data_IF_407624005855
#
_entry.id   IF_407624005855
#
_cell.length_a   1.000
_cell.length_b   1.000
_cell.length_c   1.000
_cell.angle_alpha   90.00
_cell.angle_beta   90.00
_cell.angle_gamma   90.00
#
_symmetry.space_group_name_H-M   'P 1'
#
loop_
_entity.id
_entity.type
_entity.pdbx_description
1 polymer ?
#
# COMPACT_ATOMS: atom_id res chain seq x y z
N UNK A 1 34.83 -10.85 48.11
CA UNK A 1 35.30 -10.88 46.14
C UNK A 1 33.93 -11.70 45.78
N UNK A 2 32.86 -10.24 45.53
CA UNK A 2 31.83 -10.61 44.39
C UNK A 2 31.83 -10.42 43.30
N UNK A 3 31.81 -11.80 42.48
CA UNK A 3 31.86 -11.67 41.10
C UNK A 3 29.98 -11.05 40.81
N UNK A 4 30.20 -10.42 40.17
CA UNK A 4 28.92 -9.75 39.47
C UNK A 4 28.76 -10.64 38.24
N UNK A 5 27.29 -11.21 37.97
CA UNK A 5 27.48 -11.61 36.56
C UNK A 5 27.69 -11.00 35.57
N UNK A 6 28.43 -10.91 34.81
CA UNK A 6 28.07 -10.60 32.87
C UNK A 6 27.03 -10.74 32.48
N UNK A 7 26.11 -9.84 32.91
CA UNK A 7 24.99 -10.28 31.49
C UNK A 7 25.63 -10.26 30.05
N UNK A 8 25.56 -11.01 29.36
CA UNK A 8 25.21 -11.08 28.13
C UNK A 8 24.92 -10.53 27.22
N UNK A 9 25.15 -9.63 26.67
CA UNK A 9 24.98 -8.66 25.79
C UNK A 9 25.05 -9.18 24.70
N UNK A 10 24.73 -10.00 24.03
CA UNK A 10 24.62 -10.73 22.81
C UNK A 10 23.48 -11.00 22.47
N UNK A 11 23.04 -11.03 21.05
CA UNK A 11 22.19 -11.47 20.21
C UNK A 11 21.14 -11.10 20.33
N UNK A 12 20.93 -9.66 20.89
CA UNK A 12 19.67 -8.71 19.74
C UNK A 12 20.14 -8.80 18.43
N UNK A 13 18.98 -9.50 17.51
CA UNK A 13 19.54 -9.42 16.27
C UNK A 13 18.80 -8.15 15.49
N UNK A 14 20.13 -7.62 14.79
CA UNK A 14 19.19 -6.53 14.71
C UNK A 14 17.54 -6.44 13.50
N UNK A 15 17.83 -7.73 12.47
CA UNK A 15 16.36 -8.22 12.35
C UNK A 15 15.60 -8.24 13.07
N UNK A 16 15.74 -8.56 14.59
CA UNK A 16 14.61 -8.89 15.80
C UNK A 16 14.06 -7.73 15.80
N UNK A 17 15.25 -6.75 16.42
CA UNK A 17 14.75 -5.07 16.29
C UNK A 17 14.01 -4.44 14.86
N UNK A 18 13.85 -5.18 14.03
CA UNK A 18 13.57 -4.12 13.31
C UNK A 18 11.90 -5.29 12.86
N UNK A 19 12.08 -6.40 13.06
CA UNK A 19 10.51 -6.83 12.86
C UNK A 19 9.69 -6.07 14.11
N UNK A 20 10.67 -5.83 15.56
CA UNK A 20 9.83 -5.66 16.76
C UNK A 20 8.94 -3.81 16.35
N UNK A 21 9.77 -3.52 15.29
CA UNK A 21 9.43 -1.76 15.26
C UNK A 21 8.55 -1.57 14.30
N UNK A 22 8.71 -2.77 13.24
CA UNK A 22 7.55 -2.95 12.35
C UNK A 22 6.57 -3.69 13.23
N UNK A 23 6.65 -4.66 13.87
CA UNK A 23 5.23 -4.90 14.34
C UNK A 23 4.44 -4.11 15.63
N UNK A 24 5.29 -3.65 16.05
CA UNK A 24 4.64 -2.60 16.75
C UNK A 24 4.14 -1.15 16.09
N UNK A 25 4.58 -0.61 14.94
CA UNK A 25 3.96 0.51 14.16
C UNK A 25 2.93 -0.22 13.38
N UNK A 26 2.49 -1.61 13.20
CA UNK A 26 0.99 -1.92 13.06
C UNK A 26 0.54 -2.12 13.64
N UNK A 27 0.88 -2.61 15.28
CA UNK A 27 -0.15 -2.84 15.94
C UNK A 27 -0.90 -1.09 16.64
N UNK A 28 0.37 -0.22 16.53
CA UNK A 28 -0.43 1.13 16.76
C UNK A 28 -1.31 1.63 15.47
N UNK A 29 -1.35 1.19 14.43
CA UNK A 29 -2.13 1.65 13.49
C UNK A 29 -3.05 0.71 13.33
N UNK A 30 -3.62 -0.66 14.08
CA UNK A 30 -4.72 -0.83 14.56
C UNK A 30 -5.05 -0.61 15.39
N UNK A 31 -4.88 0.17 16.48
CA UNK A 31 -5.64 0.36 17.71
C UNK A 31 -6.35 1.55 17.75
N UNK A 32 -5.99 2.31 16.66
CA UNK A 32 -6.54 3.50 16.43
C UNK A 32 -8.48 3.03 16.16
N UNK A 33 -8.23 2.21 15.33
CA UNK A 33 -9.75 1.76 14.58
C UNK A 33 -10.41 1.03 15.58
N UNK A 34 -9.59 0.04 16.79
CA UNK A 34 -9.81 -0.80 17.81
C UNK A 34 -10.33 0.22 18.73
N UNK A 35 -9.75 1.25 18.82
CA UNK A 35 -10.79 2.60 20.16
C UNK A 35 -11.64 3.24 19.63
N UNK A 36 -12.16 2.86 17.76
CA UNK A 36 -13.38 3.29 18.04
C UNK A 36 -14.31 2.54 18.28
N UNK A 37 -15.86 2.87 18.32
CA UNK A 37 -16.58 1.90 18.85
C UNK A 37 -17.39 1.12 17.32
N UNK A 38 -17.84 -0.09 17.45
CA UNK A 38 -18.33 -0.60 16.22
C UNK A 38 -19.50 0.01 15.13
N UNK A 39 -19.98 0.47 15.73
CA UNK A 39 -20.89 1.40 14.61
C UNK A 39 -20.52 3.04 14.13
N UNK A 40 -19.29 3.27 14.87
CA UNK A 40 -18.28 4.30 14.14
C UNK A 40 -17.49 3.60 13.35
N UNK A 41 -16.89 2.36 13.16
CA UNK A 41 -16.35 1.85 12.16
C UNK A 41 -17.02 1.63 10.91
N UNK A 42 -18.14 1.45 11.66
CA UNK A 42 -19.66 0.78 10.43
C UNK A 42 -19.76 1.97 9.50
N UNK A 43 -19.87 3.34 10.00
CA UNK A 43 -20.28 4.54 9.79
C UNK A 43 -18.97 4.93 8.52
N UNK A 44 -17.78 4.88 9.00
CA UNK A 44 -16.56 5.39 8.52
C UNK A 44 -16.80 4.36 6.86
N UNK A 45 -16.86 3.18 7.40
CA UNK A 45 -15.99 2.45 5.87
C UNK A 45 -17.76 2.71 4.89
N UNK A 46 -18.98 2.49 5.37
CA UNK A 46 -20.13 3.06 4.67
C UNK A 46 -19.69 4.30 4.07
N UNK A 47 -19.54 6.01 4.51
CA UNK A 47 -18.95 6.69 3.96
C UNK A 47 -18.05 6.75 3.11
N UNK A 48 -17.30 5.42 2.91
CA UNK A 48 -15.60 5.29 1.73
C UNK A 48 -16.18 4.62 1.06
N UNK A 49 -17.92 3.95 1.22
CA UNK A 49 -18.40 2.89 0.23
C UNK A 49 -17.29 1.40 0.56
N UNK A 50 -16.68 1.18 1.64
CA UNK A 50 -16.11 -0.16 2.02
C UNK A 50 -16.85 -0.90 2.81
N UNK A 51 -16.41 -2.56 3.20
CA UNK A 51 -17.00 -2.81 4.21
C UNK A 51 -15.96 -2.57 5.53
N UNK A 52 -16.30 -3.29 6.17
CA UNK A 52 -15.85 -2.76 7.94
C UNK A 52 -14.81 -3.87 7.81
N UNK A 53 -14.97 -5.09 7.06
CA UNK A 53 -13.31 -6.03 7.16
C UNK A 53 -12.23 -4.92 5.79
N UNK A 54 -12.46 -4.27 4.69
CA UNK A 54 -12.22 -3.81 3.91
C UNK A 54 -10.99 -2.63 3.92
N UNK A 55 -11.74 -2.25 5.50
CA UNK A 55 -11.36 -1.03 6.03
C UNK A 55 -10.57 -1.25 6.96
N UNK A 56 -10.73 -2.36 7.99
CA UNK A 56 -9.39 -2.69 8.62
C UNK A 56 -8.45 -3.34 7.92
N UNK A 57 -8.88 -4.02 7.40
CA UNK A 57 -7.54 -4.40 6.41
C UNK A 57 -6.45 -3.70 5.73
N UNK A 58 -7.40 -2.33 5.26
CA UNK A 58 -6.50 -0.96 4.59
C UNK A 58 -5.57 -0.65 5.36
N UNK A 59 -6.13 -0.28 6.76
CA UNK A 59 -5.89 -0.11 8.19
C UNK A 59 -4.55 -0.66 8.59
N UNK A 60 -4.34 -1.91 8.52
CA UNK A 60 -3.25 -2.76 8.86
C UNK A 60 -2.10 -2.58 7.92
N UNK A 61 -2.49 -2.21 6.39
CA UNK A 61 -0.89 -1.63 5.37
C UNK A 61 -0.48 -0.35 5.65
N UNK A 62 -1.58 0.31 6.16
CA UNK A 62 -1.00 1.92 6.22
C UNK A 62 -1.45 3.09 5.42
N UNK A 63 -0.89 4.37 5.45
CA UNK A 63 -1.37 5.26 4.07
C UNK A 63 -0.28 5.50 2.97
N UNK A 64 0.77 4.61 3.01
CA UNK A 64 1.71 4.17 2.12
C UNK A 64 0.94 3.28 0.98
N UNK A 65 -0.16 2.19 1.24
CA UNK A 65 -0.55 0.86 0.60
C UNK A 65 -0.47 1.23 -0.86
N UNK A 66 -1.21 2.57 -0.93
CA UNK A 66 -1.55 3.05 -2.76
C UNK A 66 -0.12 3.27 -3.55
N UNK A 67 1.01 4.17 -2.67
CA UNK A 67 2.41 4.20 -3.51
C UNK A 67 2.60 3.30 -4.42
N UNK A 68 2.61 2.01 -4.41
CA UNK A 68 3.16 1.50 -5.50
C UNK A 68 2.11 1.47 -6.46
N UNK A 69 0.69 1.95 -6.78
CA UNK A 69 -0.21 2.58 -7.61
C UNK A 69 0.47 3.39 -8.41
N UNK A 70 0.97 4.56 -7.65
CA UNK A 70 1.49 6.10 -8.66
C UNK A 70 3.11 5.47 -9.06
N UNK A 71 3.73 4.92 -8.34
CA UNK A 71 4.96 3.95 -9.15
C UNK A 71 4.53 3.17 -10.47
N UNK A 72 3.29 2.54 -10.22
CA UNK A 72 3.32 1.75 -12.01
C UNK A 72 2.50 2.76 -13.14
N UNK A 73 1.54 3.72 -12.02
CA UNK A 73 1.37 4.84 -13.80
C UNK A 73 2.36 5.46 -14.06
N UNK A 74 3.50 6.23 -12.87
CA UNK A 74 4.41 6.59 -13.62
C UNK A 74 5.70 5.93 -14.42
N UNK A 75 5.45 4.98 -14.25
CA UNK A 75 6.31 3.91 -15.00
C UNK A 75 5.46 3.66 -16.25
N UNK A 76 4.27 3.88 -16.66
CA UNK A 76 3.17 4.09 -17.34
C UNK A 76 2.96 5.35 -18.35
N UNK A 77 3.82 6.08 -18.05
CA UNK A 77 3.20 7.11 -18.59
C UNK A 77 2.57 7.92 -17.96
N UNK A 78 1.69 7.57 -17.04
CA UNK A 78 0.60 8.28 -16.74
C UNK A 78 1.11 8.92 -15.04
N UNK A 79 0.45 10.24 -14.61
CA UNK A 79 0.42 11.29 -14.15
C UNK A 79 -0.63 11.09 -13.02
N UNK A 80 -0.40 10.55 -12.06
CA UNK A 80 -1.70 9.82 -11.14
C UNK A 80 -2.31 11.00 -10.51
N UNK A 81 -1.62 12.13 -10.56
CA UNK A 81 -2.19 14.03 -10.33
C UNK A 81 -3.63 14.15 -11.27
N UNK A 82 -3.45 13.63 -12.24
CA UNK A 82 -3.67 14.29 -13.45
C UNK A 82 -5.17 13.17 -13.73
N UNK A 83 -4.91 11.06 -13.16
CA UNK A 83 -5.57 10.68 -13.53
C UNK A 83 -6.75 10.67 -12.18
N UNK A 84 -5.87 11.91 -11.03
CA UNK A 84 -7.18 11.85 -9.93
C UNK A 84 -8.14 13.25 -10.53
N UNK A 85 -7.63 14.10 -10.79
CA UNK A 85 -8.35 14.78 -11.29
C UNK A 85 -9.27 14.96 -12.50
N UNK A 86 -9.18 14.40 -13.60
CA UNK A 86 -9.58 14.21 -14.68
C UNK A 86 -10.98 12.57 -14.20
N UNK A 87 -10.39 11.66 -13.79
CA UNK A 87 -11.34 10.67 -13.02
C UNK A 87 -11.45 10.29 -11.75
N UNK A 88 -11.54 10.95 -11.19
CA UNK A 88 -11.30 10.92 -9.58
C UNK A 88 -12.19 9.50 -9.02
N UNK A 89 -13.13 8.94 -9.53
CA UNK A 89 -13.74 7.67 -9.77
C UNK A 89 -13.35 6.61 -9.62
N UNK A 90 -12.44 6.48 -10.92
CA UNK A 90 -11.41 5.40 -11.02
C UNK A 90 -10.26 5.34 -10.33
N UNK A 91 -9.58 7.08 -10.45
CA UNK A 91 -8.24 7.28 -9.45
C UNK A 91 -9.00 6.05 -7.90
N UNK A 92 -9.67 6.21 -6.89
CA UNK A 92 -10.22 6.08 -5.91
C UNK A 92 -10.32 4.43 -6.09
N UNK A 93 -10.73 3.75 -7.10
CA UNK A 93 -11.27 2.31 -7.56
C UNK A 93 -9.72 1.29 -7.15
N UNK A 94 -8.99 2.06 -8.40
CA UNK A 94 -7.41 1.91 -8.49
C UNK A 94 -6.84 1.47 -7.16
N UNK A 95 -7.13 2.72 -6.30
CA UNK A 95 -6.01 2.88 -4.70
C UNK A 95 -6.80 1.92 -3.92
N UNK A 96 -8.03 1.45 -4.04
CA UNK A 96 -8.40 0.78 -2.72
C UNK A 96 -8.22 -0.77 -3.79
N UNK A 97 -8.13 -1.06 -4.83
CA UNK A 97 -7.94 -2.71 -5.09
C UNK A 97 -6.40 -2.73 -4.76
N UNK A 98 -5.41 -1.65 -4.87
CA UNK A 98 -3.69 -1.59 -4.79
C UNK A 98 -4.09 -1.79 -2.88
N UNK A 99 -4.44 -0.93 -2.54
CA UNK A 99 -4.68 -0.95 -0.65
C UNK A 99 -4.45 -2.56 -0.91
N UNK A 100 -5.75 -3.06 -0.93
CA UNK A 100 -6.24 -4.31 -1.03
C UNK A 100 -5.62 -5.59 -1.33
N UNK A 101 -4.53 -5.19 -2.27
CA UNK A 101 -3.92 -6.42 -2.99
C UNK A 101 -2.97 -6.79 -2.30
N UNK A 102 -3.54 -8.23 -2.66
CA UNK A 102 -2.52 -9.55 -1.90
C UNK A 102 -1.00 -9.99 -2.61
N UNK A 103 -0.73 -9.21 -3.80
CA UNK A 103 0.29 -9.27 -4.63
C UNK A 103 1.25 -8.17 -4.36
N UNK A 104 0.95 -7.45 -3.20
CA UNK A 104 1.62 -5.90 -2.87
C UNK A 104 3.48 -6.46 -2.76
N UNK A 105 3.73 -7.35 -2.12
CA UNK A 105 5.04 -7.82 -1.86
C UNK A 105 5.87 -8.02 -3.04
N UNK A 106 5.20 -8.96 -4.20
CA UNK A 106 6.00 -8.95 -5.07
C UNK A 106 6.00 -7.66 -6.12
N UNK A 107 4.83 -7.02 -6.21
CA UNK A 107 4.72 -5.50 -6.94
C UNK A 107 6.40 -4.76 -6.30
N UNK A 108 6.21 -4.65 -5.01
CA UNK A 108 7.19 -4.23 -4.25
C UNK A 108 8.68 -4.57 -4.68
N UNK A 109 8.90 -5.84 -4.55
CA UNK A 109 10.09 -6.44 -5.16
C UNK A 109 10.00 -6.52 -6.57
N UNK A 110 9.37 -6.21 -7.64
CA UNK A 110 9.49 -6.14 -9.00
C UNK A 110 10.39 -4.50 -9.70
N UNK A 111 9.62 -3.28 -8.44
CA UNK A 111 10.25 -2.25 -8.57
C UNK A 111 11.49 -1.91 -8.15
N UNK A 112 12.11 -2.59 -6.75
CA UNK A 112 13.17 -2.77 -6.53
C UNK A 112 14.18 -3.66 -7.12
N UNK A 113 13.93 -4.60 -7.89
CA UNK A 113 15.02 -5.22 -8.65
C UNK A 113 15.08 -4.52 -10.41
N UNK A 114 14.50 -3.43 -10.61
CA UNK A 114 14.79 -2.77 -11.89
C UNK A 114 14.44 -3.48 -13.07
N UNK A 115 13.40 -4.83 -12.46
CA UNK A 115 13.17 -5.87 -13.78
C UNK A 115 12.30 -5.14 -14.56
N UNK A 116 12.40 -4.68 -15.88
CA UNK A 116 11.37 -3.90 -16.31
C UNK A 116 10.05 -4.69 -17.48
N UNK A 117 10.45 -6.31 -17.33
CA UNK A 117 9.13 -6.85 -18.13
C UNK A 117 9.03 -8.09 -17.84
N UNK A 118 8.60 -8.30 -16.41
CA UNK A 118 8.14 -9.26 -16.07
C UNK A 118 7.37 -8.89 -16.06
N UNK A 119 6.16 -9.78 -16.65
CA UNK A 119 4.81 -10.01 -16.11
C UNK A 119 4.20 -9.47 -15.12
N UNK A 120 4.37 -8.36 -14.80
CA UNK A 120 3.56 -7.91 -13.59
C UNK A 120 1.88 -7.38 -14.04
N UNK A 121 1.72 -7.67 -15.21
CA UNK A 121 0.37 -7.72 -15.98
C UNK A 121 -0.50 -9.01 -15.50
N UNK A 122 0.00 -10.15 -15.32
CA UNK A 122 -0.08 -11.18 -14.76
C UNK A 122 -0.54 -11.69 -13.30
N UNK A 123 -0.19 -10.54 -12.29
CA UNK A 123 -0.86 -10.29 -10.89
C UNK A 123 -1.32 -8.84 -10.38
N UNK A 124 -0.93 -7.88 -11.51
CA UNK A 124 -1.67 -6.35 -10.82
C UNK A 124 -3.61 -6.32 -11.76
N UNK A 125 -3.98 -6.86 -10.51
CA UNK A 125 -5.29 -6.43 -10.60
C UNK A 125 -6.35 -5.03 -10.92
N UNK A 126 -5.39 -4.02 -11.44
CA UNK A 126 -5.48 -2.92 -11.98
C UNK A 126 -4.57 -2.48 -13.31
N UNK A 127 -4.26 -3.79 -13.58
CA UNK A 127 -3.83 -4.17 -15.24
C UNK A 127 -4.68 -3.36 -16.44
N UNK A 128 -5.90 -4.16 -16.38
CA UNK A 128 -6.67 -3.49 -17.38
C UNK A 128 -7.38 -1.94 -17.52
N UNK A 129 -7.45 -1.60 -16.46
CA UNK A 129 -7.62 0.00 -16.07
C UNK A 129 -6.40 0.82 -16.18
N UNK A 130 -5.36 0.72 -15.85
CA UNK A 130 -3.97 1.07 -16.12
C UNK A 130 -3.89 0.80 -17.76
N UNK A 131 -4.37 0.16 -18.89
CA UNK A 131 -3.75 -0.23 -20.23
C UNK A 131 -5.04 1.17 -20.85
N UNK A 132 -6.37 0.64 -20.11
CA UNK A 132 -7.26 1.64 -20.74
C UNK A 132 -6.93 3.12 -20.40
N UNK A 133 -6.69 3.50 -19.69
CA UNK A 133 -6.42 4.99 -18.86
C UNK A 133 -5.13 5.49 -20.03
N UNK A 134 -4.13 4.55 -20.29
CA UNK A 134 -3.15 4.98 -21.45
C UNK A 134 -3.53 5.04 -22.75
N UNK A 135 -4.54 4.25 -22.96
CA UNK A 135 -4.85 4.40 -24.26
C UNK A 135 -5.82 5.34 -24.15
N UNK A 136 -5.70 6.36 -23.44
CA UNK A 136 -6.90 7.38 -23.70
C UNK A 136 -6.27 8.87 -23.99
N UNK A 137 -6.53 9.55 -24.62
CA UNK A 137 -6.19 10.70 -25.75
C UNK A 137 -5.21 12.07 -24.93
N UNK A 138 -6.12 11.82 -23.45
CA UNK A 138 -5.53 12.61 -22.51
C UNK A 138 -4.06 12.28 -21.82
N UNK A 139 -4.08 10.99 -21.88
CA UNK A 139 -2.91 10.59 -21.23
C UNK A 139 -1.71 10.71 -21.85
N UNK A 140 -1.60 11.23 -22.77
CA UNK A 140 -0.42 10.98 -24.26
C UNK A 140 -0.38 12.29 -24.19
N UNK A 141 -1.03 13.18 -23.34
CA UNK A 141 -0.74 15.13 -23.58
C UNK A 141 0.37 15.33 -22.41
N UNK A 142 1.77 15.02 -22.64
CA UNK A 142 2.78 15.55 -22.34
C UNK A 142 3.13 16.93 -23.14
N UNK A 143 2.99 17.98 -23.15
CA UNK A 143 3.60 19.15 -23.57
C UNK A 143 4.61 19.71 -22.81
N UNK A 144 5.78 19.55 -23.42
CA UNK A 144 6.82 19.74 -22.57
C UNK A 144 7.48 20.89 -22.66
#
# INVERSE_FOLDING_TARGET
MFALPRRKWSQFSFAAMLKWCRDRIKADRTSELTLCGETEVERMARDICMSVAELRAAAKRGPNAAHLLQRRMTAFDLDPREVARTDPATSRDMQRVCTLCKSHGRCALDFACRSPLVAWERYCLNTSTLMALNAMPWASRREW
#
